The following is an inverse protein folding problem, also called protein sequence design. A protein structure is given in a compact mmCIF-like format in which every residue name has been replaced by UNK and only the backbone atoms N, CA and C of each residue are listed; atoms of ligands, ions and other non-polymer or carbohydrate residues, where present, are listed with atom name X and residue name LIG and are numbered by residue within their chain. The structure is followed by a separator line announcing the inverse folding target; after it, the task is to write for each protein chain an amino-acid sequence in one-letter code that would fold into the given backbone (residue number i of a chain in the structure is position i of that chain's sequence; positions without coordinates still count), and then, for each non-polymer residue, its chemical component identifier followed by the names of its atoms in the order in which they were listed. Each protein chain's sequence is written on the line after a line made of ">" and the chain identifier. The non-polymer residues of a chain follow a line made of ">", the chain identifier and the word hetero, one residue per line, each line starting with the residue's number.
data_IF_106928845052
#
_entry.id   IF_106928845052
#
_cell.length_a   1.000
_cell.length_b   1.000
_cell.length_c   1.000
_cell.angle_alpha   90.00
_cell.angle_beta   90.00
_cell.angle_gamma   90.00
#
_symmetry.space_group_name_H-M   'P 1'
#
loop_
_entity.id
_entity.type
_entity.pdbx_description
1 polymer ?
#
# COMPACT_ATOMS: atom_id res chain seq x y z
N UNK A 1 18.19 15.65 -10.11
CA UNK A 1 16.92 15.38 -10.39
C UNK A 1 16.19 13.77 -10.06
N UNK A 2 15.05 13.77 -10.41
CA UNK A 2 14.36 12.13 -9.57
C UNK A 2 14.19 11.32 -11.16
N UNK A 3 13.91 10.73 -10.81
CA UNK A 3 13.15 9.32 -12.25
C UNK A 3 11.30 9.32 -11.49
N UNK A 4 10.76 9.85 -11.66
CA UNK A 4 9.51 9.11 -11.96
C UNK A 4 8.88 8.08 -12.17
N UNK A 5 8.46 7.16 -10.99
CA UNK A 5 7.65 5.91 -11.95
C UNK A 5 6.87 5.43 -11.11
N UNK A 6 6.01 4.44 -11.56
CA UNK A 6 4.60 3.92 -10.96
C UNK A 6 4.93 2.28 -11.32
N UNK A 7 4.43 1.92 -10.00
CA UNK A 7 5.02 0.09 -10.29
C UNK A 7 3.49 -0.55 -10.92
N UNK A 8 3.75 -1.65 -12.03
CA UNK A 8 3.02 -2.65 -12.16
C UNK A 8 3.39 -3.62 -11.02
N UNK A 9 1.71 -3.89 -10.55
CA UNK A 9 1.66 -5.38 -10.12
C UNK A 9 0.27 -5.83 -10.25
N UNK A 10 -0.17 -7.30 -9.75
CA UNK A 10 -1.35 -8.00 -9.61
C UNK A 10 -2.07 -7.89 -8.39
N UNK A 11 -2.89 -8.25 -8.42
CA UNK A 11 -3.64 -9.08 -6.88
C UNK A 11 -5.00 -9.73 -6.96
N UNK A 12 -5.09 -10.44 -6.34
CA UNK A 12 -6.17 -10.70 -5.84
C UNK A 12 -7.31 -10.48 -4.72
N UNK A 13 -8.43 -9.57 -5.24
CA UNK A 13 -9.45 -8.80 -5.35
C UNK A 13 -10.77 -9.69 -4.07
N UNK A 14 -11.34 -9.64 -3.62
CA UNK A 14 -12.48 -10.07 -2.69
C UNK A 14 -12.09 -11.61 -3.10
N UNK A 15 -10.94 -12.25 -3.33
CA UNK A 15 -10.64 -13.62 -3.32
C UNK A 15 -10.54 -14.08 -5.07
N UNK A 16 -11.03 -13.11 -5.79
CA UNK A 16 -10.78 -13.23 -7.16
C UNK A 16 -9.53 -12.77 -8.29
N UNK A 17 -9.09 -13.44 -8.99
CA UNK A 17 -7.75 -12.64 -9.58
C UNK A 17 -8.24 -11.37 -10.34
N UNK A 18 -7.67 -10.36 -10.20
CA UNK A 18 -8.29 -8.81 -10.24
C UNK A 18 -7.55 -8.42 -12.21
N UNK A 19 -6.31 -9.43 -12.41
CA UNK A 19 -5.75 -9.15 -13.49
C UNK A 19 -4.66 -7.78 -13.10
N UNK A 20 -3.94 -7.03 -14.27
CA UNK A 20 -3.11 -6.23 -14.05
C UNK A 20 -3.52 -4.96 -13.31
N UNK A 21 -3.07 -5.10 -12.38
CA UNK A 21 -3.68 -3.61 -11.63
C UNK A 21 -1.96 -2.85 -11.43
N UNK A 22 -2.19 -1.50 -10.23
CA UNK A 22 -0.93 -0.66 -10.70
C UNK A 22 -0.91 0.60 -9.69
N UNK A 23 -0.14 1.47 -9.37
CA UNK A 23 0.00 2.40 -9.48
C UNK A 23 -0.90 3.26 -10.12
N UNK A 24 -2.27 3.08 -9.47
CA UNK A 24 -3.21 3.92 -11.23
C UNK A 24 -3.51 5.26 -10.27
N UNK A 25 -2.97 5.71 -9.62
CA UNK A 25 -3.14 7.03 -9.14
C UNK A 25 -2.25 7.43 -8.02
N UNK A 26 -0.82 6.82 -8.02
CA UNK A 26 0.51 7.12 -7.17
C UNK A 26 1.70 7.12 -8.13
N UNK A 27 2.82 7.79 -7.84
CA UNK A 27 3.99 8.60 -8.58
C UNK A 27 5.08 7.84 -7.39
N UNK A 28 6.16 6.81 -7.85
CA UNK A 28 6.85 6.86 -6.98
C UNK A 28 8.32 8.08 -7.45
N UNK A 29 8.35 9.29 -6.58
CA UNK A 29 9.25 10.31 -6.92
C UNK A 29 10.99 10.70 -6.54
N UNK A 30 10.92 9.27 -6.28
CA UNK A 30 12.71 8.82 -5.47
C UNK A 30 12.57 7.89 -4.27
N UNK A 31 14.15 8.12 -4.17
CA UNK A 31 14.23 7.68 -3.14
C UNK A 31 15.25 8.76 -2.01
N UNK A 32 14.86 8.96 -0.65
CA UNK A 32 14.99 9.60 0.50
C UNK A 32 16.16 9.04 1.36
N UNK A 33 17.36 9.65 1.37
CA UNK A 33 18.69 8.52 2.72
C UNK A 33 18.57 9.47 3.30
N UNK A 34 17.62 9.59 4.79
CA UNK A 34 18.12 9.39 6.31
C UNK A 34 19.37 9.76 6.95
N UNK A 35 19.26 10.78 7.47
CA UNK A 35 20.95 10.86 8.71
C UNK A 35 21.56 9.80 9.06
N UNK A 36 20.47 8.71 9.16
CA UNK A 36 21.06 7.50 10.12
C UNK A 36 21.10 6.58 8.97
N UNK A 37 21.31 6.89 7.81
CA UNK A 37 21.56 5.76 6.85
C UNK A 37 20.26 4.96 6.05
N UNK A 38 19.33 5.55 6.26
CA UNK A 38 18.05 4.43 6.37
C UNK A 38 17.44 5.22 4.55
N UNK A 39 17.19 4.41 3.78
CA UNK A 39 15.73 4.47 2.62
C UNK A 39 14.29 4.63 2.97
N UNK A 40 14.36 5.54 2.13
CA UNK A 40 12.54 5.92 2.15
C UNK A 40 12.56 6.17 1.16
N UNK A 41 11.34 5.37 0.33
CA UNK A 41 10.80 5.91 -0.83
C UNK A 41 9.47 6.49 -0.72
N UNK A 42 9.57 7.27 -1.52
CA UNK A 42 8.30 8.85 -1.58
C UNK A 42 7.84 8.75 -2.51
N UNK A 43 6.25 8.78 -2.29
CA UNK A 43 5.14 8.39 -3.39
C UNK A 43 4.29 9.58 -3.24
N UNK A 44 3.61 10.00 -4.32
CA UNK A 44 2.58 11.21 -4.80
C UNK A 44 1.43 10.25 -4.43
N UNK A 45 0.61 9.97 -4.09
CA UNK A 45 -0.74 9.88 -4.02
C UNK A 45 -1.83 10.71 -4.46
N UNK A 46 -2.42 10.98 -6.05
CA UNK A 46 -3.13 11.76 -6.06
C UNK A 46 -2.82 12.47 -7.42
N UNK A 47 -1.32 12.77 -7.36
CA UNK A 47 -0.59 13.26 -8.50
C UNK A 47 -1.08 13.68 -9.80
N UNK A 48 -1.77 12.32 -10.46
CA UNK A 48 -2.11 12.06 -11.67
C UNK A 48 -2.11 10.84 -12.30
N UNK A 49 -2.41 11.16 -13.61
CA UNK A 49 -2.76 9.41 -14.52
C UNK A 49 -1.49 8.94 -14.45
N UNK A 50 -1.57 7.84 -14.32
CA UNK A 50 -0.78 6.91 -14.96
C UNK A 50 -0.86 5.67 -16.21
N UNK A 51 0.20 4.96 -16.38
CA UNK A 51 -0.67 3.59 -17.39
C UNK A 51 -1.21 3.10 -16.85
N UNK A 52 -1.37 2.31 -15.42
CA UNK A 52 -2.36 1.57 -14.47
C UNK A 52 -3.31 2.78 -14.01
N UNK A 53 -3.72 4.07 -14.56
CA UNK A 53 -5.01 4.46 -14.32
C UNK A 53 -6.27 3.96 -14.51
N UNK A 54 -6.10 2.59 -15.56
CA UNK A 54 -7.66 2.13 -16.33
C UNK A 54 -8.47 3.48 -16.18
N UNK A 55 -9.79 3.54 -15.83
CA UNK A 55 -10.45 4.44 -15.80
C UNK A 55 -10.92 5.23 -15.04
N UNK A 56 -9.77 5.49 -13.61
CA UNK A 56 -9.71 6.16 -13.45
C UNK A 56 -8.96 7.61 -13.23
N UNK A 57 -9.14 8.42 -12.60
CA UNK A 57 -8.64 10.38 -13.38
C UNK A 57 -7.46 10.37 -12.89
N UNK A 58 -6.55 9.45 -12.40
CA UNK A 58 -5.68 9.39 -11.05
C UNK A 58 -5.64 10.69 -10.31
N UNK A 59 -6.94 11.09 -9.66
CA UNK A 59 -6.89 11.79 -8.69
C UNK A 59 -7.17 11.31 -7.14
N UNK A 60 -7.10 11.94 -6.27
CA UNK A 60 -7.44 11.41 -5.03
C UNK A 60 -8.62 13.04 -4.35
N UNK A 61 -9.24 12.40 -3.32
CA UNK A 61 -9.59 13.59 -2.66
C UNK A 61 -9.34 14.08 -1.42
N UNK A 62 -9.73 15.35 -1.01
CA UNK A 62 -9.40 15.47 0.27
C UNK A 62 -9.37 14.83 1.53
N UNK A 63 -10.81 14.08 1.30
CA UNK A 63 -11.19 12.98 2.72
C UNK A 63 -10.26 11.89 2.75
N UNK A 64 -10.52 11.05 1.69
CA UNK A 64 -9.70 9.98 1.24
C UNK A 64 -8.17 10.64 2.11
N UNK A 65 -8.09 11.64 1.35
CA UNK A 65 -6.21 12.01 1.66
C UNK A 65 -6.10 12.18 3.27
N UNK A 66 -6.48 13.17 3.88
CA UNK A 66 -6.86 13.35 5.16
C UNK A 66 -6.98 11.85 6.18
N UNK A 67 -8.13 10.99 6.23
CA UNK A 67 -7.85 10.21 6.69
C UNK A 67 -6.68 8.85 6.47
N UNK A 68 -5.91 8.85 5.36
CA UNK A 68 -4.94 8.17 5.17
C UNK A 68 -3.79 8.92 5.89
N UNK A 69 -3.83 10.21 6.12
CA UNK A 69 -2.40 11.25 7.11
C UNK A 69 -2.72 10.83 8.21
N UNK A 70 -3.84 11.14 8.75
CA UNK A 70 -3.95 10.64 10.07
C UNK A 70 -3.95 9.39 10.50
N UNK A 71 -4.30 8.71 9.91
CA UNK A 71 -4.14 6.88 10.23
C UNK A 71 -2.95 6.44 10.02
N UNK A 72 -2.68 7.02 9.12
CA UNK A 72 -0.72 6.57 8.93
C UNK A 72 -0.16 6.75 10.26
N UNK A 73 -0.05 8.32 10.67
CA UNK A 73 0.90 8.57 11.75
C UNK A 73 -0.25 8.26 13.32
N UNK A 74 -1.48 7.66 13.35
CA UNK A 74 -1.82 7.55 14.36
C UNK A 74 -1.00 5.83 14.65
N UNK A 75 -1.21 5.13 13.63
CA UNK A 75 -0.98 4.17 13.53
C UNK A 75 1.09 3.57 13.77
N UNK A 76 1.52 4.83 13.47
CA UNK A 76 2.74 4.91 14.02
C UNK A 76 3.38 5.22 15.76
N UNK A 77 2.49 5.97 15.84
CA UNK A 77 2.25 6.41 17.24
C UNK A 77 1.52 5.40 18.39
N UNK A 78 -0.01 4.73 17.96
CA UNK A 78 0.64 3.54 18.50
C UNK A 78 1.17 2.31 18.51
N UNK A 79 2.72 2.45 17.65
CA UNK A 79 3.36 1.39 17.33
C UNK A 79 3.22 0.34 16.69
N UNK A 80 1.94 0.39 15.97
CA UNK A 80 1.40 -0.61 14.75
C UNK A 80 2.41 0.26 13.47
N UNK A 81 3.34 -1.08 12.90
CA UNK A 81 4.04 -1.04 11.63
C UNK A 81 3.26 -0.69 10.17
N UNK A 82 2.88 0.42 10.10
CA UNK A 82 2.88 1.59 8.91
C UNK A 82 3.55 2.41 7.86
N UNK A 83 2.99 2.35 6.31
CA UNK A 83 3.36 3.57 5.86
C UNK A 83 3.58 4.81 6.48
N UNK A 84 4.34 6.01 6.30
CA UNK A 84 4.17 7.41 7.07
C UNK A 84 3.51 8.56 6.05
N UNK A 85 2.92 9.46 6.49
CA UNK A 85 2.45 10.34 5.31
C UNK A 85 3.37 12.03 6.00
N UNK A 86 3.94 12.41 5.21
CA UNK A 86 4.66 13.75 5.47
C UNK A 86 4.51 14.88 5.19
N UNK A 87 3.33 14.96 4.23
CA UNK A 87 2.71 15.98 3.56
C UNK A 87 1.63 15.82 3.29
N UNK A 88 0.21 16.81 3.15
CA UNK A 88 -1.04 16.85 2.51
C UNK A 88 -1.24 18.19 1.83
N UNK A 89 -1.28 18.16 0.34
CA UNK A 89 -1.59 19.77 -0.12
C UNK A 89 -3.08 19.44 -0.81
N UNK A 90 -4.18 20.43 -0.46
CA UNK A 90 -5.06 20.61 -1.19
C UNK A 90 -4.70 21.48 -2.24
N UNK A 91 -5.69 21.01 -3.45
CA UNK A 91 -5.68 21.65 -4.84
C UNK A 91 -7.39 22.29 -4.70
N UNK A 92 -7.57 23.20 -5.34
CA UNK A 92 -8.81 23.87 -5.68
C UNK A 92 -9.62 23.03 -6.95
N UNK A 93 -8.62 21.73 -7.51
CA UNK A 93 -9.29 21.10 -8.80
C UNK A 93 -10.47 20.35 -8.20
N UNK A 94 -11.38 20.61 -9.12
CA UNK A 94 -12.57 19.97 -9.09
C UNK A 94 -12.53 18.04 -9.15
N UNK A 95 -12.74 17.21 -8.39
CA UNK A 95 -12.42 15.72 -8.76
C UNK A 95 -13.97 15.35 -8.64
N UNK A 96 -14.66 14.86 -9.34
CA UNK A 96 -16.25 14.60 -9.64
C UNK A 96 -15.83 13.14 -9.10
N UNK A 97 -16.95 12.57 -7.88
CA UNK A 97 -16.92 11.24 -7.13
C UNK A 97 -18.33 11.13 -7.01
N UNK A 98 -18.81 9.98 -7.30
CA UNK A 98 -19.95 9.20 -6.15
C UNK A 98 -19.19 8.90 -5.13
N UNK A 99 -19.94 9.23 -3.92
CA UNK A 99 -19.39 8.88 -2.70
C UNK A 99 -19.64 7.72 -2.39
N UNK A 100 -21.07 7.31 -2.95
CA UNK A 100 -21.81 6.19 -2.25
C UNK A 100 -21.96 5.03 -3.05
N UNK A 101 -21.44 5.39 -4.81
CA UNK A 101 -22.13 4.58 -5.65
C UNK A 101 -23.21 4.69 -5.71
N UNK A 102 -24.00 5.44 -5.19
CA UNK A 102 -25.32 5.08 -5.59
C UNK A 102 -26.16 6.29 -7.15
N UNK A 103 -25.09 7.26 -7.73
CA UNK A 103 -25.33 7.65 -9.21
C UNK A 103 -25.02 8.46 -8.86
N UNK A 104 -25.16 9.70 -7.15
CA UNK A 104 -24.92 10.83 -7.19
C UNK A 104 -23.55 11.53 -7.06
N UNK A 105 -22.86 11.92 -7.96
CA UNK A 105 -21.55 12.62 -8.30
C UNK A 105 -21.90 13.61 -7.78
N UNK A 106 -20.65 14.25 -7.01
CA UNK A 106 -20.44 15.61 -5.99
C UNK A 106 -19.35 15.55 -6.40
N UNK A 107 -19.11 17.14 -6.62
CA UNK A 107 -17.43 17.72 -6.75
C UNK A 107 -16.63 17.85 -5.26
N UNK A 108 -16.14 17.51 -5.23
CA UNK A 108 -15.26 17.51 -4.19
C UNK A 108 -13.59 18.32 -4.14
N UNK A 109 -13.12 18.67 -3.45
CA UNK A 109 -11.84 19.03 -3.84
C UNK A 109 -10.63 18.33 -3.82
N UNK A 110 -9.73 18.04 -4.71
CA UNK A 110 -8.37 17.43 -4.88
C UNK A 110 -7.29 17.74 -3.79
N UNK A 111 -6.43 16.35 -3.59
CA UNK A 111 -5.58 16.33 -3.08
C UNK A 111 -4.47 15.67 -3.20
N UNK A 112 -3.27 15.85 -2.98
CA UNK A 112 -2.30 15.26 -3.01
C UNK A 112 -1.63 14.94 -1.85
N UNK A 113 -1.18 13.96 -1.32
CA UNK A 113 -0.31 12.68 0.24
C UNK A 113 0.77 12.68 -0.34
N UNK A 114 2.02 13.15 0.35
CA UNK A 114 3.14 12.30 0.06
C UNK A 114 3.20 11.71 1.13
N UNK A 115 3.21 10.18 0.89
CA UNK A 115 3.16 9.19 1.60
C UNK A 115 4.90 8.69 1.56
N UNK A 116 5.44 8.31 2.73
CA UNK A 116 7.24 7.63 2.51
C UNK A 116 7.02 6.33 3.60
N UNK A 117 7.70 5.10 2.82
CA UNK A 117 7.85 3.60 3.20
C UNK A 117 9.11 3.20 3.07
N UNK A 118 9.17 2.49 3.49
CA UNK A 118 10.58 1.62 3.60
C UNK A 118 10.84 1.31 1.84
N UNK A 119 9.55 0.30 1.49
CA UNK A 119 9.14 0.01 -0.04
C UNK A 119 7.93 -0.29 -0.05
N UNK A 120 7.79 -0.10 -1.30
CA UNK A 120 6.06 0.16 -1.77
C UNK A 120 5.69 -1.06 -2.50
N UNK A 121 6.64 -2.57 -2.63
CA UNK A 121 6.38 -3.58 -2.98
C UNK A 121 5.38 -4.26 -2.31
N UNK A 122 4.47 -5.38 -2.71
CA UNK A 122 3.29 -5.95 -2.58
C UNK A 122 3.16 -7.57 -2.75
N UNK A 123 2.46 -8.05 -2.28
CA UNK A 123 2.48 -9.54 -2.31
C UNK A 123 1.68 -9.45 -4.05
N UNK A 124 0.90 -8.71 -4.30
CA UNK A 124 0.34 -8.56 -5.33
C UNK A 124 1.76 -8.28 -6.27
N UNK A 125 2.52 -7.60 -6.36
CA UNK A 125 3.66 -6.83 -7.02
C UNK A 125 4.97 -8.58 -7.20
N UNK A 126 4.47 -9.57 -6.81
CA UNK A 126 4.98 -10.68 -6.91
C UNK A 126 4.02 -11.82 -7.54
N UNK A 127 3.03 -11.93 -7.51
CA UNK A 127 2.21 -12.70 -8.22
C UNK A 127 1.77 -12.40 -9.43
N UNK A 128 1.99 -10.86 -9.97
CA UNK A 128 1.69 -10.76 -11.35
C UNK A 128 2.96 -11.82 -12.16
N UNK A 129 4.11 -11.32 -11.54
CA UNK A 129 5.38 -12.36 -12.24
C UNK A 129 4.98 -13.53 -12.65
N UNK A 130 4.03 -13.85 -11.46
CA UNK A 130 4.14 -15.67 -11.22
C UNK A 130 2.91 -16.10 -12.50
N UNK A 131 1.99 -14.84 -12.22
CA UNK A 131 0.62 -15.49 -13.20
C UNK A 131 1.15 -15.60 -14.49
N UNK A 132 1.72 -14.17 -14.81
CA UNK A 132 2.41 -14.33 -16.14
C UNK A 132 3.43 -15.22 -16.79
N UNK A 133 3.92 -15.92 -15.91
CA UNK A 133 5.09 -16.49 -15.95
C UNK A 133 6.42 -16.13 -16.19
N UNK A 134 6.60 -14.89 -16.13
CA UNK A 134 7.88 -13.99 -15.76
C UNK A 134 8.72 -14.03 -14.84
N UNK A 135 9.43 -15.94 -14.93
CA UNK A 135 10.18 -16.03 -13.34
C UNK A 135 11.27 -15.85 -13.49
N UNK A 136 12.00 -14.98 -14.48
CA UNK A 136 13.57 -15.00 -14.11
C UNK A 136 13.02 -13.50 -13.73
N UNK A 137 12.17 -12.06 -14.02
CA UNK A 137 11.91 -10.98 -13.65
C UNK A 137 11.33 -11.24 -11.43
N UNK A 138 10.73 -12.35 -11.53
CA UNK A 138 10.10 -12.68 -9.87
C UNK A 138 11.67 -12.75 -9.29
N UNK A 139 12.77 -13.73 -9.95
CA UNK A 139 13.45 -13.68 -9.31
C UNK A 139 14.75 -12.85 -9.03
N UNK A 140 14.77 -11.82 -10.25
CA UNK A 140 15.17 -10.49 -9.82
C UNK A 140 14.95 -9.66 -8.97
N UNK A 141 12.91 -9.58 -8.83
CA UNK A 141 12.59 -8.56 -7.92
C UNK A 141 12.79 -9.25 -6.72
N UNK A 142 12.69 -10.57 -6.67
CA UNK A 142 13.22 -11.21 -5.04
C UNK A 142 14.21 -11.18 -4.48
N UNK A 143 15.28 -11.70 -5.57
CA UNK A 143 16.76 -11.20 -5.08
C UNK A 143 17.25 -9.93 -4.43
N UNK A 144 16.54 -8.59 -5.32
CA UNK A 144 16.80 -7.50 -5.22
C UNK A 144 15.86 -6.62 -3.67
N UNK A 145 14.88 -7.43 -3.39
CA UNK A 145 13.74 -6.89 -2.52
C UNK A 145 14.44 -7.68 -1.07
N UNK A 146 14.96 -8.91 -1.00
CA UNK A 146 15.59 -9.76 -0.14
C UNK A 146 16.93 -8.82 0.24
N UNK A 147 17.81 -8.60 -0.52
CA UNK A 147 19.17 -7.83 -0.45
C UNK A 147 18.69 -6.41 -0.18
N UNK A 148 17.49 -5.33 -0.26
CA UNK A 148 17.87 -3.80 0.20
C UNK A 148 16.74 -3.88 1.01
N UNK A 149 15.52 -4.75 1.74
CA UNK A 149 14.22 -4.52 2.77
C UNK A 149 15.27 -5.83 3.96
N UNK A 150 15.56 -6.79 3.44
CA UNK A 150 16.18 -8.02 4.60
C UNK A 150 17.27 -8.18 4.51
N UNK A 151 18.44 -7.78 5.04
CA UNK A 151 19.63 -7.60 5.42
C UNK A 151 20.05 -8.95 6.35
N UNK A 152 18.99 -9.38 7.14
CA UNK A 152 18.84 -10.66 8.05
C UNK A 152 19.15 -11.63 7.26
N UNK A 153 18.54 -12.05 5.79
CA UNK A 153 18.47 -12.80 5.07
C UNK A 153 19.69 -12.89 4.20
N UNK A 154 20.58 -14.16 4.17
CA UNK A 154 21.93 -14.66 3.68
C UNK A 154 21.47 -14.94 2.17
N UNK A 155 21.82 -14.28 1.43
CA UNK A 155 21.29 -13.84 -0.68
C UNK A 155 22.36 -15.26 -0.93
N UNK A 156 23.35 -16.26 -0.18
CA UNK A 156 23.77 -17.26 -0.42
C UNK A 156 23.35 -18.42 -0.19
N UNK A 157 22.66 -18.57 0.90
CA UNK A 157 21.96 -19.89 1.22
C UNK A 157 21.05 -20.11 0.12
N UNK A 158 20.84 -21.47 -0.04
CA UNK A 158 19.72 -22.30 -0.88
C UNK A 158 18.83 -22.13 -0.86
N UNK A 159 17.99 -21.84 0.89
CA UNK A 159 16.81 -21.42 1.44
C UNK A 159 16.35 -20.26 1.63
N UNK A 160 17.01 -19.24 0.95
CA UNK A 160 16.63 -18.08 0.95
C UNK A 160 15.34 -17.44 0.71
N UNK A 161 14.74 -17.88 -0.04
CA UNK A 161 13.27 -17.84 -0.33
C UNK A 161 12.32 -18.19 0.50
N UNK A 162 12.76 -19.19 1.19
CA UNK A 162 11.72 -19.81 2.01
C UNK A 162 11.83 -19.26 3.33
N UNK A 163 13.25 -18.92 3.58
CA UNK A 163 13.71 -18.51 5.13
C UNK A 163 13.20 -16.74 4.92
N UNK A 164 13.54 -15.71 4.35
CA UNK A 164 12.87 -14.67 3.52
C UNK A 164 10.52 -14.89 3.89
N UNK A 165 10.43 -15.66 3.07
CA UNK A 165 8.84 -15.67 2.85
C UNK A 165 8.01 -16.24 4.09
N UNK A 166 8.95 -17.39 4.69
CA UNK A 166 8.08 -17.99 5.46
C UNK A 166 8.39 -17.53 6.90
N UNK A 167 9.57 -17.44 7.26
CA UNK A 167 10.15 -16.67 8.47
C UNK A 167 9.98 -15.26 8.80
N UNK A 168 9.72 -14.65 7.84
CA UNK A 168 9.77 -13.28 8.22
C UNK A 168 8.88 -12.11 7.83
N UNK A 169 8.29 -12.71 5.99
CA UNK A 169 7.22 -11.75 5.67
C UNK A 169 6.03 -12.67 6.68
N UNK A 170 5.45 -13.78 6.62
CA UNK A 170 4.61 -14.74 7.72
C UNK A 170 4.25 -14.65 8.88
N UNK A 171 5.52 -14.45 9.39
CA UNK A 171 5.81 -14.13 10.92
C UNK A 171 5.39 -12.78 10.88
N UNK A 172 6.32 -11.42 10.72
CA UNK A 172 5.44 -9.95 10.82
C UNK A 172 4.01 -9.90 10.32
N UNK A 173 3.96 -10.61 9.13
CA UNK A 173 2.12 -10.08 8.73
C UNK A 173 1.45 -10.58 10.39
N UNK A 174 1.75 -12.02 10.58
CA UNK A 174 0.55 -12.45 12.04
C UNK A 174 0.83 -11.80 13.03
N UNK A 175 1.76 -11.17 13.24
CA UNK A 175 2.14 -10.17 14.48
C UNK A 175 1.37 -8.36 14.13
N UNK A 176 1.37 -8.48 12.75
CA UNK A 176 0.55 -7.13 12.11
C UNK A 176 -0.76 -7.15 12.82
N UNK A 177 -1.47 -8.29 11.86
CA UNK A 177 -2.85 -8.28 12.17
C UNK A 177 -3.47 -8.70 13.74
N UNK A 178 -2.47 -9.27 14.86
CA UNK A 178 -2.38 -9.43 15.60
C UNK A 178 -2.69 -8.20 16.63
N UNK A 179 -1.61 -6.55 16.09
CA UNK A 179 -1.45 -5.60 16.32
C UNK A 179 -3.45 -4.72 16.00
N UNK A 180 -3.81 -5.40 14.82
CA UNK A 180 -4.93 -4.81 14.02
C UNK A 180 -6.37 -5.17 15.22
N UNK A 181 -6.41 -6.07 15.34
CA UNK A 181 -7.02 -7.15 16.33
C UNK A 181 -7.04 -6.65 18.07
N UNK A 182 -5.87 -6.15 18.09
CA UNK A 182 -5.40 -5.76 19.63
C UNK A 182 -6.09 -3.84 19.73
N UNK A 183 -6.02 -3.55 19.11
CA UNK A 183 -6.74 -2.03 18.79
C UNK A 183 -8.16 -1.83 18.40
N UNK A 184 -8.96 -3.04 18.03
CA UNK A 184 -10.12 -2.57 17.33
C UNK A 184 -10.15 -1.94 15.87
N UNK A 185 -8.99 -2.13 14.83
CA UNK A 185 -8.57 -1.75 13.87
C UNK A 185 -9.43 -2.49 13.04
N UNK A 186 -9.76 -2.52 11.60
CA UNK A 186 -10.68 -3.14 10.92
C UNK A 186 -10.15 -2.46 9.17
N UNK A 187 -9.25 -2.85 8.53
CA UNK A 187 -8.60 -2.40 7.12
C UNK A 187 -9.87 -2.03 6.17
N UNK A 188 -10.35 -3.35 6.08
CA UNK A 188 -11.15 -3.17 5.39
C UNK A 188 -11.54 -3.38 3.82
N UNK A 189 -10.52 -3.57 3.24
CA UNK A 189 -9.74 -4.24 1.88
C UNK A 189 -8.63 -5.18 2.05
N UNK A 190 -8.74 -6.40 2.27
CA UNK A 190 -7.75 -7.10 2.74
C UNK A 190 -6.73 -7.73 1.38
N UNK A 191 -6.81 -7.20 -0.01
CA UNK A 191 -6.69 -7.84 -0.76
C UNK A 191 -5.08 -8.16 -0.54
N UNK A 192 -4.87 -8.97 -1.34
CA UNK A 192 -3.42 -9.29 -1.73
C UNK A 192 -2.17 -8.05 -2.33
N UNK A 193 -3.14 -7.31 -3.29
CA UNK A 193 -2.68 -5.98 -3.59
C UNK A 193 -2.15 -4.80 -2.66
N UNK A 194 -3.10 -5.19 -0.77
CA UNK A 194 -3.03 -4.00 0.12
C UNK A 194 -1.66 -4.78 0.95
N UNK A 195 -1.26 -5.99 1.03
CA UNK A 195 -0.27 -6.55 1.34
C UNK A 195 1.03 -6.29 1.36
N UNK A 196 1.55 -4.88 2.30
CA UNK A 196 3.60 -4.93 2.34
C UNK A 196 3.84 -6.28 1.89
N UNK A 197 4.94 -6.40 1.14
CA UNK A 197 6.10 -7.44 1.71
C UNK A 197 6.72 -6.90 2.92
N UNK A 198 6.90 -5.85 3.04
CA UNK A 198 7.58 -5.22 4.51
C UNK A 198 6.62 -5.61 5.79
N UNK A 199 5.12 -6.27 5.60
CA UNK A 199 4.69 -6.28 6.86
C UNK A 199 4.08 -5.24 7.39
N UNK A 200 3.98 -3.91 6.74
CA UNK A 200 3.07 -2.95 7.22
C UNK A 200 2.45 -2.10 7.16
N UNK A 201 1.10 -1.62 7.75
CA UNK A 201 0.07 -1.03 7.24
C UNK A 201 0.04 -0.46 5.67
N UNK A 202 -0.51 -0.19 5.00
CA UNK A 202 -0.29 0.63 3.55
C UNK A 202 -2.15 0.27 3.19
N UNK A 203 -2.20 1.44 2.79
CA UNK A 203 -3.34 1.62 1.90
C UNK A 203 -4.56 2.17 3.07
N UNK A 204 -5.20 2.97 3.57
CA UNK A 204 -5.65 3.50 4.02
C UNK A 204 -6.96 3.75 3.41
N UNK A 205 -8.03 2.94 3.06
CA UNK A 205 -9.38 3.44 2.02
C UNK A 205 -10.48 3.18 3.19
N UNK A 206 -11.46 2.59 2.81
CA UNK A 206 -12.37 2.10 3.89
C UNK A 206 -12.06 1.58 5.57
N UNK A 207 -10.89 1.68 5.98
CA UNK A 207 -10.63 1.58 7.11
C UNK A 207 -11.57 1.82 8.45
N UNK A 208 -11.94 1.22 9.58
CA UNK A 208 -12.35 2.07 10.31
C UNK A 208 -11.55 1.62 12.08
N UNK A 209 -11.90 2.00 13.25
CA UNK A 209 -11.75 1.69 14.56
C UNK A 209 -12.58 1.43 15.05
N UNK A 210 -12.90 0.28 15.89
CA UNK A 210 -14.36 0.04 16.34
C UNK A 210 -14.34 0.79 17.46
N UNK A 211 -15.48 1.33 17.69
CA UNK A 211 -15.84 2.11 18.69
C UNK A 211 -16.55 1.30 20.15
N UNK A 212 -17.46 0.11 19.32
CA UNK A 212 -18.35 -0.35 20.50
C UNK A 212 -17.88 -1.69 20.00
N UNK A 213 -17.41 -2.79 20.72
CA UNK A 213 -17.28 -3.95 20.56
C UNK A 213 -18.06 -5.06 19.84
N UNK A 214 -17.40 -5.45 18.31
CA UNK A 214 -18.37 -6.08 17.85
C UNK A 214 -17.60 -7.01 17.00
N UNK A 215 -17.24 -8.20 17.14
CA UNK A 215 -16.54 -9.08 16.38
C UNK A 215 -17.23 -9.46 14.96
N UNK A 216 -18.20 -8.77 14.59
CA UNK A 216 -18.43 -8.82 13.24
C UNK A 216 -18.72 -7.58 12.26
N UNK A 217 -17.80 -6.59 12.99
CA UNK A 217 -17.86 -5.52 12.00
C UNK A 217 -17.13 -5.41 11.01
N UNK A 218 -17.74 -5.04 9.62
CA UNK A 218 -17.42 -4.48 8.68
C UNK A 218 -17.49 -3.12 8.33
N UNK A 219 -15.79 -2.26 8.48
CA UNK A 219 -15.97 -1.31 8.09
C UNK A 219 -16.22 -0.60 6.81
N UNK A 220 -15.86 -1.54 5.43
CA UNK A 220 -16.42 -1.36 4.19
C UNK A 220 -17.91 -1.53 3.62
N UNK A 221 -18.62 -0.70 3.41
CA UNK A 221 -19.64 -1.00 2.60
C UNK A 221 -20.21 -1.65 1.53
N UNK A 222 -19.01 -2.25 0.86
CA UNK A 222 -18.69 -2.46 -0.35
C UNK A 222 -18.31 -4.65 -0.36
N UNK A 223 -18.00 -4.72 0.92
CA UNK A 223 -17.53 -6.10 1.24
C UNK A 223 -18.55 -6.42 1.32
#
# INVERSE_FOLDING_TARGET
>A
GSIPLAHRYGGHQFGIWADQLGDGRAHLIGIYMNRQGEKWELQLKGSGKTPYSQNGDGRALLRSSMREFLCSEAMYYLRIPTSRAASLVVSDDAVWRDQFYNGNVVKERGAVVLRVAKSWFRIGSLEILAHYGELDLLRMLLDFIIQECFPSVDVKEPNRYLDFLFSTVVSETAQLIALWVSVGFAHGVCNTDNFSLLSITIYYGPFDFMEAYNPDFVPNTSD
#
